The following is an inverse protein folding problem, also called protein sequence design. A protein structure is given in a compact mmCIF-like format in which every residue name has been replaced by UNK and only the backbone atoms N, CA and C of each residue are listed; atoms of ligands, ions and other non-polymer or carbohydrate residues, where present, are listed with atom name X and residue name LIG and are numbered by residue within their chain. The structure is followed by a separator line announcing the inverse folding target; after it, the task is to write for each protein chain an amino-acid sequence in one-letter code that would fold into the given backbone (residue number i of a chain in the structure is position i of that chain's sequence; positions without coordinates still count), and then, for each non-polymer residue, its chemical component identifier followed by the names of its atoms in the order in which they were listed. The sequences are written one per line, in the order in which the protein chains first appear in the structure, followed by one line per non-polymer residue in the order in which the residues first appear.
data_IF_228493762698
#
_entry.id   IF_228493762698
#
_cell.length_a   1.000
_cell.length_b   1.000
_cell.length_c   1.000
_cell.angle_alpha   90.00
_cell.angle_beta   90.00
_cell.angle_gamma   90.00
#
_symmetry.space_group_name_H-M   'P 1'
#
loop_
_entity.id
_entity.type
_entity.pdbx_description
1 polymer ?
#
# COMPACT_ATOMS: atom_id res chain seq x y z
N UNK A 1 -3.10 -11.62 5.16
CA UNK A 1 -3.66 -11.26 6.41
C UNK A 1 -3.84 -9.72 6.00
N UNK A 2 -5.55 -9.67 6.45
CA UNK A 2 -5.91 -8.62 5.96
C UNK A 2 -5.37 -7.55 7.65
N UNK A 3 -4.98 -6.00 7.41
CA UNK A 3 -4.97 -5.01 8.51
C UNK A 3 -6.00 -4.57 8.02
N UNK A 4 -6.62 -4.23 9.28
CA UNK A 4 -7.37 -3.22 10.28
C UNK A 4 -7.40 -1.90 10.67
N UNK A 5 -8.09 -1.01 10.09
CA UNK A 5 -8.16 0.52 10.64
C UNK A 5 -9.69 0.66 10.92
N UNK A 6 -9.73 1.93 11.87
CA UNK A 6 -10.46 2.33 12.57
C UNK A 6 -10.83 3.78 12.53
N UNK A 7 -11.96 4.35 12.15
CA UNK A 7 -12.48 5.64 12.46
C UNK A 7 -13.83 6.06 12.72
N UNK A 8 -14.19 6.75 13.17
CA UNK A 8 -15.33 6.75 14.34
C UNK A 8 -16.25 5.55 14.52
N UNK A 9 -15.53 4.81 14.94
CA UNK A 9 -16.21 3.64 15.72
C UNK A 9 -16.65 2.65 13.89
N UNK A 10 -16.24 3.20 12.90
CA UNK A 10 -16.54 1.85 11.35
C UNK A 10 -14.98 1.42 11.37
N UNK A 11 -15.17 -0.21 11.37
CA UNK A 11 -13.77 -1.00 11.11
C UNK A 11 -14.00 -1.36 9.98
N UNK A 12 -12.94 -1.11 9.21
CA UNK A 12 -12.47 -1.42 7.98
C UNK A 12 -11.59 -2.25 7.74
N UNK A 13 -11.16 -3.19 6.68
CA UNK A 13 -9.91 -4.33 6.14
C UNK A 13 -9.22 -3.31 4.69
N UNK A 14 -8.13 -3.74 5.12
CA UNK A 14 -6.83 -3.71 3.59
C UNK A 14 -6.38 -4.81 3.52
N UNK A 15 -6.42 -5.68 2.12
CA UNK A 15 -5.82 -6.65 1.91
C UNK A 15 -5.22 -6.37 0.22
N UNK A 16 -4.16 -5.64 0.26
CA UNK A 16 -3.62 -5.58 -0.81
C UNK A 16 -2.64 -6.90 -1.59
N UNK A 17 -2.99 -7.96 -1.06
CA UNK A 17 -2.76 -9.23 -1.36
C UNK A 17 -3.84 -9.91 -2.37
N UNK A 18 -4.90 -9.23 -1.94
CA UNK A 18 -6.31 -9.96 -2.14
C UNK A 18 -6.54 -9.43 -3.84
N UNK A 19 -6.54 -9.74 -4.89
CA UNK A 19 -6.60 -9.34 -6.26
C UNK A 19 -7.94 -8.52 -6.69
N UNK A 20 -8.94 -8.75 -6.18
CA UNK A 20 -10.39 -8.00 -6.07
C UNK A 20 -10.25 -6.40 -5.23
N UNK A 21 -9.76 -6.73 -4.19
CA UNK A 21 -9.35 -5.85 -3.26
C UNK A 21 -8.15 -4.40 -3.59
N UNK A 22 -6.75 -5.16 -4.56
CA UNK A 22 -6.07 -4.76 -5.49
C UNK A 22 -6.94 -3.75 -6.25
N UNK A 23 -7.47 -4.52 -7.11
CA UNK A 23 -8.27 -3.57 -8.22
C UNK A 23 -9.50 -2.40 -7.94
N UNK A 24 -9.92 -2.59 -6.58
CA UNK A 24 -10.65 -1.45 -6.39
C UNK A 24 -10.04 -0.77 -5.89
N UNK A 25 -9.08 -1.19 -5.14
CA UNK A 25 -7.99 0.42 -4.78
C UNK A 25 -7.26 1.43 -6.03
N UNK A 26 -6.49 -0.05 -6.84
CA UNK A 26 -5.67 0.89 -7.95
C UNK A 26 -7.33 1.83 -8.61
N UNK A 27 -8.51 0.99 -8.75
CA UNK A 27 -9.44 1.87 -9.72
C UNK A 27 -10.09 3.24 -9.01
N UNK A 28 -10.34 2.91 -7.72
CA UNK A 28 -10.54 4.14 -6.80
C UNK A 28 -9.51 5.39 -6.47
N UNK A 29 -8.34 4.76 -6.78
CA UNK A 29 -6.94 5.96 -6.63
C UNK A 29 -6.83 6.43 -8.20
N UNK A 30 -7.23 6.22 -9.16
CA UNK A 30 -7.18 6.30 -10.50
C UNK A 30 -8.25 7.40 -10.54
N UNK A 31 -9.53 6.92 -10.47
CA UNK A 31 -10.61 8.19 -10.18
C UNK A 31 -10.53 9.06 -9.54
N UNK A 32 -10.33 9.23 -8.41
CA UNK A 32 -9.66 10.18 -7.01
C UNK A 32 -8.36 11.03 -7.94
N UNK A 33 -8.20 10.90 -8.32
CA UNK A 33 -6.99 11.89 -8.99
C UNK A 33 -7.53 12.73 -10.26
N UNK A 34 -8.27 11.50 -11.14
CA UNK A 34 -9.16 12.27 -12.40
C UNK A 34 -10.04 14.15 -11.43
N UNK A 35 -10.57 13.70 -10.53
CA UNK A 35 -11.93 14.17 -9.91
C UNK A 35 -10.93 15.17 -9.18
N UNK A 36 -9.94 15.31 -8.64
CA UNK A 36 -8.82 15.96 -7.79
C UNK A 36 -8.58 17.29 -8.90
N UNK A 37 -8.34 16.86 -10.28
CA UNK A 37 -7.73 17.66 -11.57
C UNK A 37 -8.97 18.78 -11.69
N UNK A 38 -10.09 18.35 -11.64
CA UNK A 38 -11.11 19.08 -12.02
C UNK A 38 -11.73 20.32 -10.73
N UNK A 39 -11.62 19.36 -9.18
CA UNK A 39 -11.52 20.38 -7.99
C UNK A 39 -10.49 21.53 -8.20
N UNK A 40 -9.42 21.30 -8.89
CA UNK A 40 -8.22 22.35 -8.39
C UNK A 40 -8.85 23.80 -9.39
N UNK A 41 -10.12 23.67 -10.39
CA UNK A 41 -10.49 24.81 -10.85
C UNK A 41 -11.55 25.67 -10.27
N UNK A 42 -11.70 25.01 -9.14
CA UNK A 42 -13.03 25.64 -8.49
C UNK A 42 -12.04 26.74 -7.10
N UNK A 43 -12.83 27.56 -7.71
CA UNK A 43 -12.37 29.39 -7.21
C UNK A 43 -13.06 29.88 -5.87
N UNK A 44 -14.01 29.03 -5.34
CA UNK A 44 -14.57 29.61 -4.07
C UNK A 44 -14.28 28.20 -2.65
N UNK A 45 -13.90 28.67 -1.38
CA UNK A 45 -13.11 28.15 -0.65
C UNK A 45 -14.23 27.08 -0.25
N UNK A 46 -15.63 27.26 0.35
CA UNK A 46 -16.90 26.67 0.63
C UNK A 46 -17.02 25.17 -0.20
N UNK A 47 -16.73 25.13 -1.47
CA UNK A 47 -16.94 24.35 -2.74
C UNK A 47 -15.74 23.38 -2.80
N UNK A 48 -13.72 24.30 -2.61
CA UNK A 48 -13.60 23.07 -2.63
C UNK A 48 -13.26 22.80 -1.35
N UNK A 49 -13.63 22.72 -0.34
CA UNK A 49 -13.61 22.31 0.75
C UNK A 49 -15.03 20.83 0.66
N UNK A 50 -16.33 21.31 0.30
CA UNK A 50 -17.08 20.12 -0.41
C UNK A 50 -16.27 19.23 -1.38
N UNK A 51 -16.00 19.74 -2.60
CA UNK A 51 -15.58 18.58 -3.39
C UNK A 51 -14.47 18.29 -2.84
N UNK A 52 -13.41 18.37 -1.79
CA UNK A 52 -12.50 17.65 -1.15
C UNK A 52 -12.78 16.46 -0.36
N UNK A 53 -13.76 16.81 0.66
CA UNK A 53 -14.94 15.53 0.97
C UNK A 53 -15.33 15.04 0.45
N UNK A 54 -16.26 15.16 -0.47
CA UNK A 54 -16.62 14.07 -1.84
C UNK A 54 -15.77 13.37 -2.23
N UNK A 55 -14.50 13.36 -2.44
CA UNK A 55 -13.42 13.17 -3.27
C UNK A 55 -13.11 11.82 -1.97
N UNK A 56 -13.08 12.04 -0.89
CA UNK A 56 -13.00 11.02 0.17
C UNK A 56 -14.00 10.06 0.62
N UNK A 57 -15.25 10.62 0.54
CA UNK A 57 -16.41 10.12 0.03
C UNK A 57 -16.40 8.85 -1.08
N UNK A 58 -16.15 9.45 -1.95
CA UNK A 58 -16.66 8.76 -3.22
C UNK A 58 -14.88 7.60 -3.07
N UNK A 59 -14.06 8.05 -2.95
CA UNK A 59 -12.86 6.64 -2.99
C UNK A 59 -13.50 5.77 -1.81
N UNK A 60 -13.88 6.07 -0.47
CA UNK A 60 -14.00 5.24 0.06
C UNK A 60 -15.56 4.40 -0.11
N UNK A 61 -16.43 4.81 -0.49
CA UNK A 61 -17.73 3.87 -1.81
C UNK A 61 -16.99 3.18 -2.73
N UNK A 62 -16.10 3.52 -3.24
CA UNK A 62 -15.57 2.39 -4.85
C UNK A 62 -14.81 1.55 -4.56
N UNK A 63 -13.81 1.86 -2.69
CA UNK A 63 -13.37 0.79 -2.42
C UNK A 63 -14.02 -0.79 -1.58
N UNK A 64 -14.72 0.16 -0.41
CA UNK A 64 -15.68 -0.82 0.45
C UNK A 64 -16.85 -1.16 0.15
N UNK A 65 -17.83 -0.32 -1.12
CA UNK A 65 -19.36 -0.50 -1.34
C UNK A 65 -19.61 1.12 -1.19
N UNK A 66 -20.99 0.78 -1.62
CA UNK A 66 -22.04 2.35 -1.69
C UNK A 66 -22.28 2.52 -0.44
N UNK A 67 -22.24 3.91 0.21
CA UNK A 67 -22.25 4.43 1.64
C UNK A 67 -21.56 4.24 2.65
N UNK A 68 -20.41 3.52 2.10
CA UNK A 68 -18.94 3.67 3.52
C UNK A 68 -18.80 5.13 3.87
N UNK A 69 -18.32 5.98 3.16
CA UNK A 69 -18.34 7.10 3.06
C UNK A 69 -19.09 8.24 4.08
N UNK A 70 -20.53 7.72 3.84
CA UNK A 70 -21.27 8.01 3.99
C UNK A 70 -21.18 8.13 6.10
N UNK A 71 -20.97 6.47 6.21
CA UNK A 71 -20.96 6.01 7.96
C UNK A 71 -19.83 6.48 8.58
N UNK A 72 -18.70 6.42 7.83
CA UNK A 72 -16.98 7.37 8.21
C UNK A 72 -17.18 8.36 8.37
N UNK A 73 -18.20 9.42 7.54
CA UNK A 73 -17.81 10.81 7.72
C UNK A 73 -19.65 11.27 8.47
N UNK A 74 -20.25 10.37 8.55
CA UNK A 74 -21.26 10.94 9.29
C UNK A 74 -22.25 11.93 8.28
N UNK A 75 -22.07 12.60 7.42
CA UNK A 75 -22.83 13.18 6.84
C UNK A 75 -22.20 14.59 6.60
N UNK A 76 -20.89 14.67 7.16
CA UNK A 76 -20.18 16.13 7.74
C UNK A 76 -18.79 16.17 6.68
N UNK A 77 -19.14 17.61 6.04
CA UNK A 77 -18.35 18.14 5.08
C UNK A 77 -16.81 19.09 6.25
N UNK A 78 -15.96 18.18 6.53
CA UNK A 78 -15.45 18.92 7.00
C UNK A 78 -13.85 17.84 6.82
N UNK A 79 -12.88 18.65 5.90
CA UNK A 79 -11.94 18.27 5.81
C UNK A 79 -10.89 17.45 6.76
N UNK A 80 -10.40 18.41 7.84
CA UNK A 80 -9.95 17.91 8.87
C UNK A 80 -10.13 16.48 9.28
N UNK A 81 -11.46 16.14 9.04
CA UNK A 81 -12.16 14.72 9.64
C UNK A 81 -11.50 13.85 8.26
N UNK A 82 -11.82 14.43 6.92
CA UNK A 82 -11.15 13.39 5.67
C UNK A 82 -9.54 13.39 6.36
N UNK A 83 -9.04 14.39 6.01
CA UNK A 83 -7.24 13.80 6.24
C UNK A 83 -7.05 12.86 7.49
N UNK A 84 -7.81 12.84 8.56
CA UNK A 84 -7.47 11.61 9.31
C UNK A 84 -8.06 10.79 9.34
N UNK A 85 -9.49 10.47 8.75
CA UNK A 85 -9.48 8.72 8.24
C UNK A 85 -8.62 8.33 7.29
N UNK A 86 -8.02 9.68 5.62
CA UNK A 86 -7.25 8.76 4.55
C UNK A 86 -6.19 8.51 5.56
N UNK A 87 -5.76 9.20 6.62
CA UNK A 87 -4.19 8.75 7.41
C UNK A 87 -3.69 7.81 7.84
N UNK A 88 -5.43 7.37 8.81
CA UNK A 88 -5.48 5.86 9.71
C UNK A 88 -5.56 4.83 7.91
N UNK A 89 -6.19 4.84 6.88
CA UNK A 89 -6.04 4.07 5.85
C UNK A 89 -4.65 3.85 5.50
N UNK A 90 -4.15 4.98 5.10
CA UNK A 90 -2.93 4.98 4.30
C UNK A 90 -1.90 4.45 5.48
N UNK A 91 -1.86 4.56 6.62
CA UNK A 91 -0.77 3.93 7.55
C UNK A 91 -1.50 2.25 7.45
N UNK A 92 -2.69 1.61 7.39
CA UNK A 92 -2.89 0.31 7.02
C UNK A 92 -2.33 -0.25 5.91
N UNK A 93 -2.82 0.61 4.93
CA UNK A 93 -2.22 0.15 3.21
C UNK A 93 -0.59 -0.15 3.41
N UNK A 94 0.25 0.80 3.95
CA UNK A 94 1.62 0.91 4.08
C UNK A 94 1.77 -0.09 4.55
N UNK A 95 1.49 -0.74 5.88
CA UNK A 95 1.49 -2.00 6.32
C UNK A 95 1.33 -3.03 6.36
N UNK A 96 0.25 -2.88 4.94
CA UNK A 96 0.03 -4.18 5.16
C UNK A 96 0.87 -4.33 3.51
N UNK A 97 1.32 -3.49 2.67
CA UNK A 97 2.39 -3.62 1.68
C UNK A 97 3.65 -4.10 2.48
N UNK A 98 4.10 -3.71 3.45
CA UNK A 98 5.61 -4.24 3.97
C UNK A 98 5.26 -5.46 4.73
N UNK A 99 3.98 -5.76 5.18
CA UNK A 99 4.31 -6.89 5.98
C UNK A 99 4.29 -8.03 4.76
N UNK A 100 3.38 -7.76 3.51
CA UNK A 100 3.66 -8.82 2.71
C UNK A 100 4.81 -8.80 1.93
N UNK A 101 5.24 -7.92 1.33
CA UNK A 101 7.22 -7.66 1.19
C UNK A 101 7.72 -8.77 1.67
N UNK A 102 7.86 -8.65 3.12
CA UNK A 102 8.30 -9.25 4.54
C UNK A 102 8.44 -10.59 4.52
N UNK A 103 6.81 -10.67 4.74
CA UNK A 103 6.36 -12.16 3.96
C UNK A 103 6.88 -12.91 2.94
N UNK A 104 7.02 -12.57 1.90
CA UNK A 104 7.46 -12.84 0.82
C UNK A 104 8.96 -13.43 1.02
N UNK A 105 9.76 -12.25 1.10
CA UNK A 105 10.97 -12.34 1.71
C UNK A 105 11.47 -13.44 2.03
N UNK A 106 10.82 -13.51 3.56
CA UNK A 106 11.17 -14.42 4.42
C UNK A 106 10.92 -16.24 3.79
N UNK A 107 9.49 -16.50 2.94
CA UNK A 107 9.34 -17.39 2.44
C UNK A 107 10.29 -17.71 1.35
N UNK A 108 10.63 -17.11 0.31
CA UNK A 108 11.63 -17.29 -0.27
C UNK A 108 13.21 -17.29 0.42
N UNK A 109 13.79 -16.79 1.47
CA UNK A 109 15.12 -17.20 1.82
C UNK A 109 14.54 -18.09 2.60
N UNK A 110 14.52 -18.73 2.91
CA UNK A 110 13.46 -20.53 3.92
C UNK A 110 13.78 -21.63 2.85
N UNK A 111 12.73 -21.36 1.12
CA UNK A 111 12.59 -22.26 0.60
C UNK A 111 13.90 -22.40 -0.67
N UNK A 112 14.63 -21.53 -0.67
CA UNK A 112 15.60 -21.12 -1.64
C UNK A 112 17.08 -21.37 -1.01
N UNK A 113 17.43 -22.00 -0.52
CA UNK A 113 18.50 -22.26 0.42
C UNK A 113 19.82 -22.89 -0.81
N UNK A 114 19.85 -22.90 -1.98
CA UNK A 114 20.44 -23.96 -2.87
C UNK A 114 21.35 -22.79 -3.86
N UNK A 115 20.85 -21.48 -4.08
CA UNK A 115 21.36 -20.74 -4.92
C UNK A 115 22.54 -19.93 -4.26
N UNK A 116 22.93 -19.87 -3.13
CA UNK A 116 23.79 -19.27 -2.14
C UNK A 116 24.74 -20.37 -1.95
N UNK A 117 24.53 -21.72 -1.95
CA UNK A 117 25.48 -22.85 -1.59
C UNK A 117 26.47 -23.28 -2.59
N UNK A 118 25.47 -23.16 -3.70
CA UNK A 118 26.38 -23.13 -4.90
C UNK A 118 27.30 -22.14 -5.77
N UNK A 119 27.17 -21.11 -5.08
CA UNK A 119 27.77 -19.49 -5.14
C UNK A 119 28.90 -19.97 -4.69
N UNK A 120 28.90 -20.26 -2.86
CA UNK A 120 29.81 -20.05 -2.02
C UNK A 120 30.93 -21.02 -2.20
N UNK A 121 30.47 -22.05 -2.81
CA UNK A 121 31.35 -23.52 -3.50
C UNK A 121 32.04 -22.86 -4.60
N UNK A 122 31.75 -22.54 -5.26
CA UNK A 122 32.50 -21.75 -6.76
C UNK A 122 33.65 -21.00 -6.12
N UNK A 123 33.16 -19.62 -5.64
CA UNK A 123 33.99 -18.55 -5.34
C UNK A 123 35.06 -19.48 -4.10
N UNK A 124 35.04 -20.62 -3.31
CA UNK A 124 36.18 -20.60 -2.42
C UNK A 124 37.13 -21.31 -3.55
N UNK A 125 36.59 -22.43 -4.41
CA UNK A 125 37.40 -23.28 -5.34
C UNK A 125 38.69 -22.27 -6.40
N UNK A 126 37.67 -20.88 -6.89
CA UNK A 126 38.93 -19.86 -7.60
C UNK A 126 40.29 -19.61 -6.50
N UNK A 127 39.62 -18.99 -5.46
CA UNK A 127 41.01 -18.65 -4.68
C UNK A 127 41.69 -19.73 -4.17
N UNK A 128 41.69 -20.77 -3.79
CA UNK A 128 42.04 -22.09 -3.79
C UNK A 128 43.47 -22.34 -5.07
N UNK A 129 42.72 -22.20 -6.18
CA UNK A 129 43.74 -22.14 -7.37
C UNK A 129 44.64 -20.80 -7.45
N UNK A 130 44.17 -19.41 -7.23
CA UNK A 130 44.89 -18.48 -7.12
C UNK A 130 46.18 -18.39 -5.88
N UNK A 131 46.29 -18.72 -4.77
CA UNK A 131 47.03 -18.99 -3.82
C UNK A 131 47.78 -20.35 -4.60
N UNK A 132 47.75 -21.28 -5.09
CA UNK A 132 48.46 -22.57 -5.34
C UNK A 132 49.59 -21.83 -6.25
N UNK A 133 49.09 -20.78 -7.45
CA UNK A 133 49.68 -20.09 -8.10
C UNK A 133 50.60 -19.18 -7.73
N UNK A 134 50.63 -18.48 -7.04
CA UNK A 134 51.36 -17.54 -6.60
C UNK A 134 52.73 -18.26 -5.56
N UNK A 135 52.33 -19.20 -4.93
CA UNK A 135 53.50 -20.13 -4.36
C UNK A 135 54.40 -21.05 -5.42
N UNK A 136 54.18 -20.93 -6.38
CA UNK A 136 54.88 -21.69 -7.49
C UNK A 136 55.53 -20.91 -8.09
N UNK A 137 55.88 -19.64 -8.18
CA UNK A 137 56.28 -18.47 -9.45
C UNK A 137 57.67 -17.59 -8.20
#
# INVERSE_FOLDING_TARGET
MSLKWEYNGVILEVDLQDADFAERYEKAFARMEESEKELQKVGVNSEMIRGYCNLFYQLFDDIYGDGTGEKLFAGKKNARMCDEAYRNFLAAAKKDADDARNQRMSFISRFTPHQNRQQRRHRGQNKGKQIRRNEMS
#
